data_IF_705568479515
#
_entry.id   IF_705568479515
#
_cell.length_a   1.000
_cell.length_b   1.000
_cell.length_c   1.000
_cell.angle_alpha   90.00
_cell.angle_beta   90.00
_cell.angle_gamma   90.00
#
_symmetry.space_group_name_H-M   'P 1'
#
loop_
_entity.id
_entity.type
_entity.pdbx_description
1 polymer ?
#
# COMPACT_ATOMS: atom_id res chain seq x y z
N UNK A 1 -14.96 5.82 -40.68
CA UNK A 1 -15.41 6.69 -39.33
C UNK A 1 -15.84 5.85 -38.19
N UNK A 2 -15.50 5.49 -37.03
CA UNK A 2 -16.03 4.57 -35.83
C UNK A 2 -17.40 5.95 -35.34
N UNK A 3 -19.08 5.65 -35.48
CA UNK A 3 -19.64 5.95 -34.91
C UNK A 3 -19.63 6.02 -33.79
N UNK A 4 -19.79 7.55 -32.97
CA UNK A 4 -19.53 7.75 -31.45
C UNK A 4 -20.64 7.11 -30.70
N UNK A 5 -20.87 6.18 -30.29
CA UNK A 5 -22.22 5.45 -29.08
C UNK A 5 -22.20 6.76 -27.99
N UNK A 6 -21.52 7.16 -27.77
CA UNK A 6 -21.93 7.95 -26.32
C UNK A 6 -23.01 8.81 -26.80
N UNK A 7 -22.67 9.88 -28.35
CA UNK A 7 -23.77 10.84 -29.00
C UNK A 7 -24.86 10.33 -29.14
N UNK A 8 -25.26 8.81 -29.80
CA UNK A 8 -26.46 8.05 -29.65
C UNK A 8 -26.86 8.17 -29.06
N UNK A 9 -26.16 7.61 -27.26
CA UNK A 9 -27.37 7.28 -26.67
C UNK A 9 -27.88 8.59 -26.21
N UNK A 10 -26.95 9.64 -25.85
CA UNK A 10 -27.28 10.98 -25.48
C UNK A 10 -29.01 11.51 -26.54
N UNK A 11 -29.17 11.59 -27.70
CA UNK A 11 -29.90 12.04 -28.69
C UNK A 11 -31.35 11.37 -28.17
N UNK A 12 -30.73 9.79 -28.47
CA UNK A 12 -32.23 8.91 -27.72
C UNK A 12 -32.78 8.65 -27.16
N UNK A 13 -31.95 9.27 -25.45
CA UNK A 13 -32.49 9.70 -24.15
C UNK A 13 -33.27 11.16 -23.98
N UNK A 14 -32.92 11.96 -25.44
CA UNK A 14 -33.91 13.33 -25.24
C UNK A 14 -34.65 13.73 -25.31
N UNK A 15 -35.18 12.16 -26.40
CA UNK A 15 -36.43 12.06 -27.09
C UNK A 15 -37.31 11.12 -26.09
N UNK A 16 -37.18 10.66 -24.84
CA UNK A 16 -38.16 10.42 -24.20
C UNK A 16 -38.43 11.14 -23.16
N UNK A 17 -39.99 12.09 -23.81
CA UNK A 17 -40.61 12.50 -22.87
C UNK A 17 -41.70 11.23 -21.91
N UNK A 18 -41.19 11.75 -20.52
CA UNK A 18 -41.95 12.07 -19.43
C UNK A 18 -42.87 10.75 -19.42
N UNK A 19 -42.57 9.44 -18.39
CA UNK A 19 -43.44 8.44 -17.59
C UNK A 19 -42.69 9.22 -16.40
N UNK A 20 -43.50 10.18 -15.49
CA UNK A 20 -43.39 10.20 -14.31
C UNK A 20 -43.76 9.45 -13.08
N UNK A 21 -42.98 8.40 -12.78
CA UNK A 21 -42.90 7.13 -12.10
C UNK A 21 -42.65 8.16 -10.74
N UNK A 22 -43.24 8.82 -9.84
CA UNK A 22 -43.10 9.00 -8.35
C UNK A 22 -42.89 8.14 -7.86
N UNK A 23 -41.70 7.70 -7.95
CA UNK A 23 -41.63 6.86 -6.30
C UNK A 23 -40.91 6.81 -5.54
N UNK A 24 -41.83 7.24 -4.30
CA UNK A 24 -42.08 7.48 -2.89
C UNK A 24 -40.62 7.41 -2.11
N UNK A 25 -39.78 8.44 -2.53
CA UNK A 25 -38.34 8.37 -1.85
C UNK A 25 -39.17 9.54 -0.45
N UNK A 26 -39.79 8.90 0.23
CA UNK A 26 -40.08 8.94 2.18
C UNK A 26 -38.92 7.99 2.56
N UNK A 27 -37.54 8.69 2.64
CA UNK A 27 -36.63 7.72 2.83
C UNK A 27 -37.03 8.15 4.50
N UNK A 28 -37.61 7.79 4.97
CA UNK A 28 -38.20 8.52 6.64
C UNK A 28 -36.77 9.03 7.12
N UNK A 29 -36.71 10.23 7.95
CA UNK A 29 -34.95 10.71 8.50
C UNK A 29 -34.43 9.58 9.46
N UNK A 30 -35.29 9.02 10.66
CA UNK A 30 -34.98 7.84 10.96
C UNK A 30 -33.98 6.58 10.21
N UNK A 31 -34.28 6.67 9.00
CA UNK A 31 -33.56 5.46 8.66
C UNK A 31 -32.04 6.08 8.10
N UNK A 32 -31.59 7.43 7.67
CA UNK A 32 -30.54 8.56 7.65
C UNK A 32 -29.60 8.59 8.86
N UNK A 33 -30.28 8.29 9.85
CA UNK A 33 -30.10 8.46 11.33
C UNK A 33 -29.31 7.06 11.94
N UNK A 34 -29.85 5.92 11.53
CA UNK A 34 -29.68 4.68 11.99
C UNK A 34 -28.34 4.12 10.97
N UNK A 35 -27.53 5.03 10.17
CA UNK A 35 -26.32 4.67 9.65
C UNK A 35 -25.38 5.66 9.77
N UNK A 36 -25.29 6.31 11.02
CA UNK A 36 -24.44 6.79 10.93
C UNK A 36 -23.89 6.57 12.64
N UNK A 37 -22.80 5.75 12.72
CA UNK A 37 -22.07 5.48 13.26
C UNK A 37 -20.72 5.83 12.95
N UNK A 38 -20.23 6.83 12.98
CA UNK A 38 -19.11 7.56 11.88
C UNK A 38 -17.90 6.90 12.21
N UNK A 39 -17.18 5.93 13.37
CA UNK A 39 -16.27 5.18 13.57
C UNK A 39 -16.26 4.08 12.95
N UNK A 40 -17.30 3.25 12.82
CA UNK A 40 -17.78 1.95 12.77
C UNK A 40 -17.85 1.90 10.74
N UNK A 41 -18.22 3.21 9.94
CA UNK A 41 -18.36 3.91 8.62
C UNK A 41 -17.41 3.11 7.69
N UNK A 42 -17.82 3.28 6.47
CA UNK A 42 -16.89 2.91 5.32
C UNK A 42 -15.94 4.03 5.57
N UNK A 43 -16.22 5.06 5.66
CA UNK A 43 -15.32 6.48 4.70
C UNK A 43 -14.06 6.23 6.34
N UNK A 44 -14.48 5.77 7.85
CA UNK A 44 -13.50 5.80 8.39
C UNK A 44 -12.52 5.14 8.23
N UNK A 45 -13.16 3.48 7.68
CA UNK A 45 -12.09 2.81 7.34
C UNK A 45 -11.26 3.22 6.12
N UNK A 46 -11.35 3.94 5.47
CA UNK A 46 -10.81 4.43 4.20
C UNK A 46 -9.76 5.61 4.35
N UNK A 47 -10.35 5.90 5.13
CA UNK A 47 -8.97 7.11 5.82
C UNK A 47 -8.01 6.62 6.65
N UNK A 48 -8.51 5.14 7.58
CA UNK A 48 -7.46 4.63 7.95
C UNK A 48 -6.52 3.55 6.88
N UNK A 49 -7.14 3.40 5.42
CA UNK A 49 -6.44 2.52 4.71
C UNK A 49 -5.32 3.31 3.88
N UNK A 50 -6.17 4.82 3.78
CA UNK A 50 -4.99 6.13 3.07
C UNK A 50 -3.80 6.36 3.88
N UNK A 51 -3.91 6.35 5.48
CA UNK A 51 -2.78 6.42 6.60
C UNK A 51 -1.73 5.00 5.75
N UNK A 52 -2.09 3.92 6.06
CA UNK A 52 -1.57 2.52 5.81
C UNK A 52 -1.00 2.72 4.53
N UNK A 53 -1.48 3.87 3.37
CA UNK A 53 -0.77 3.62 2.04
C UNK A 53 -0.04 4.52 1.91
N UNK A 54 0.02 5.89 2.97
CA UNK A 54 1.42 6.61 2.98
C UNK A 54 1.92 5.86 3.82
N UNK A 55 1.49 5.04 4.75
CA UNK A 55 3.04 4.52 5.19
C UNK A 55 4.11 3.48 4.37
N UNK A 56 3.13 2.93 3.93
CA UNK A 56 3.62 1.87 2.49
C UNK A 56 4.62 2.03 1.81
N UNK A 57 3.84 3.78 1.13
CA UNK A 57 4.76 4.39 0.03
C UNK A 57 5.82 5.17 0.81
N UNK A 58 6.00 5.53 2.47
CA UNK A 58 7.28 5.93 2.61
C UNK A 58 8.40 4.94 2.72
N UNK A 59 7.99 3.52 2.55
CA UNK A 59 8.70 2.62 2.93
C UNK A 59 9.13 2.43 1.10
N UNK A 60 8.77 2.44 0.35
CA UNK A 60 8.67 2.24 -0.95
C UNK A 60 10.18 3.16 -1.20
N UNK A 61 10.10 4.21 -0.59
CA UNK A 61 11.07 5.90 -0.57
C UNK A 61 12.23 5.48 0.03
N UNK A 62 12.23 5.17 0.80
CA UNK A 62 13.60 4.16 2.05
C UNK A 62 14.22 3.20 1.09
N UNK A 63 13.12 1.88 0.58
CA UNK A 63 13.72 1.16 -0.54
C UNK A 63 14.85 1.56 -1.47
N UNK A 64 14.13 2.68 -2.07
CA UNK A 64 15.17 3.08 -3.15
C UNK A 64 16.26 3.98 -2.77
N UNK A 65 16.15 4.64 -1.54
CA UNK A 65 17.21 5.58 -0.49
C UNK A 65 17.98 4.72 -0.89
N UNK A 66 17.73 3.63 0.27
CA UNK A 66 18.72 2.37 0.65
C UNK A 66 19.56 1.52 -0.67
N UNK A 67 18.85 1.78 -2.20
CA UNK A 67 19.47 1.78 -3.13
C UNK A 67 20.55 2.36 -3.73
N UNK A 68 20.42 3.62 -3.53
CA UNK A 68 21.44 4.75 -4.41
C UNK A 68 23.01 4.72 -3.29
N UNK A 69 22.49 4.51 -1.94
CA UNK A 69 23.23 4.70 -0.82
C UNK A 69 24.27 3.40 -0.77
N UNK A 70 23.82 2.33 -0.40
CA UNK A 70 24.62 0.79 -1.05
C UNK A 70 25.15 0.69 -2.44
N UNK A 71 24.44 1.54 -3.65
CA UNK A 71 25.15 2.11 -4.77
C UNK A 71 26.46 2.40 -4.76
N UNK A 72 26.70 3.54 -4.20
CA UNK A 72 27.16 4.54 -3.59
C UNK A 72 28.86 4.05 -3.12
N UNK A 73 28.13 3.68 -1.78
CA UNK A 73 28.69 2.80 -0.65
C UNK A 73 30.23 1.60 -1.66
N UNK A 74 29.26 0.83 -2.51
CA UNK A 74 30.42 0.23 -3.00
C UNK A 74 30.75 0.83 -4.43
N UNK A 75 30.84 2.09 -5.30
CA UNK A 75 31.58 2.49 -5.80
C UNK A 75 32.87 3.43 -5.30
N UNK A 76 32.87 4.24 -3.76
CA UNK A 76 33.56 4.63 -3.13
C UNK A 76 34.77 4.20 -2.85
N UNK A 77 36.00 4.31 -3.34
CA UNK A 77 37.19 4.14 -2.69
C UNK A 77 37.91 3.52 -1.43
N UNK A 78 36.93 4.50 -0.46
CA UNK A 78 37.17 4.18 1.14
C UNK A 78 35.54 4.65 1.28
N UNK A 79 35.07 3.93 2.53
CA UNK A 79 33.75 3.48 3.27
C UNK A 79 33.61 5.03 3.60
N UNK A 80 32.93 5.81 2.99
CA UNK A 80 32.02 6.99 3.80
C UNK A 80 31.27 6.80 4.75
N UNK A 81 32.28 7.28 6.08
CA UNK A 81 31.95 6.67 7.56
C UNK A 81 29.97 7.61 7.74
N UNK A 82 29.79 9.00 6.93
CA UNK A 82 28.66 9.42 7.10
C UNK A 82 27.30 8.53 6.16
N UNK A 83 27.97 8.39 4.91
CA UNK A 83 26.93 7.58 4.11
C UNK A 83 26.26 5.85 4.55
N UNK A 84 27.55 5.59 5.36
CA UNK A 84 27.75 4.41 6.09
C UNK A 84 26.24 4.28 7.50
N UNK A 85 26.55 5.66 7.85
CA UNK A 85 25.63 5.94 9.52
C UNK A 85 23.96 5.74 8.52
N UNK A 86 23.70 6.88 7.75
CA UNK A 86 22.85 7.55 6.91
C UNK A 86 22.02 5.82 6.74
N UNK A 87 22.73 5.05 6.03
CA UNK A 87 22.16 4.03 5.69
C UNK A 87 21.93 2.76 6.56
N UNK A 88 22.58 2.94 8.06
CA UNK A 88 22.13 2.26 8.91
C UNK A 88 20.41 3.02 9.63
N UNK A 89 20.33 3.93 10.11
CA UNK A 89 19.41 4.84 10.07
C UNK A 89 18.20 4.13 9.24
N UNK A 90 17.99 4.59 8.16
CA UNK A 90 17.29 4.35 7.17
C UNK A 90 16.64 2.45 7.15
N UNK A 91 17.93 1.96 7.41
CA UNK A 91 17.71 0.49 7.66
C UNK A 91 16.52 -0.09 8.75
N UNK A 92 16.90 0.41 10.09
CA UNK A 92 16.42 0.63 11.26
C UNK A 92 15.03 1.37 11.01
N UNK A 93 14.91 3.05 10.71
CA UNK A 93 13.76 3.09 9.97
C UNK A 93 12.50 2.57 9.50
N UNK A 94 13.20 1.91 8.58
CA UNK A 94 12.36 0.59 7.92
C UNK A 94 11.75 -0.14 8.04
N UNK A 95 12.79 -1.14 9.46
CA UNK A 95 12.36 -2.10 9.83
C UNK A 95 11.35 -1.64 10.84
N UNK A 96 11.36 -0.85 11.95
CA UNK A 96 10.21 -0.14 12.53
C UNK A 96 8.98 0.04 12.45
N UNK A 97 9.19 1.03 11.17
CA UNK A 97 7.93 1.35 10.09
C UNK A 97 6.83 0.09 9.87
N UNK A 98 7.68 -0.77 9.23
CA UNK A 98 6.96 -2.00 8.36
C UNK A 98 6.40 -2.73 9.48
N UNK A 99 6.97 -2.95 10.77
CA UNK A 99 6.45 -3.69 11.76
C UNK A 99 5.02 -3.00 12.23
N UNK A 100 4.79 -1.33 12.12
CA UNK A 100 4.15 -0.71 12.45
C UNK A 100 2.78 -0.71 12.00
N UNK A 101 3.07 -0.64 10.32
CA UNK A 101 2.60 -1.04 9.52
C UNK A 101 1.64 -2.68 9.30
N UNK A 102 2.47 -3.63 9.36
CA UNK A 102 2.23 -5.20 9.86
C UNK A 102 1.22 -4.87 11.13
N UNK A 103 1.43 -4.20 11.83
CA UNK A 103 0.38 -4.50 13.29
C UNK A 103 -0.97 -3.73 12.61
N UNK A 104 -0.76 -2.96 12.47
CA UNK A 104 -2.10 -1.66 11.72
C UNK A 104 -2.70 -2.50 10.84
N UNK A 105 -2.47 -3.07 9.89
CA UNK A 105 -3.16 -4.01 9.09
C UNK A 105 -4.01 -5.09 9.79
N UNK A 106 -3.31 -5.87 10.54
CA UNK A 106 -3.35 -7.00 11.59
C UNK A 106 -4.56 -6.75 12.22
N UNK A 107 -4.84 -5.34 12.59
CA UNK A 107 -5.94 -5.42 13.36
C UNK A 107 -6.96 -4.45 12.76
N UNK A 108 -7.00 -3.76 11.27
CA UNK A 108 -8.12 -3.93 10.64
C UNK A 108 -8.32 -5.19 9.92
N UNK A 109 -7.69 -6.09 9.53
CA UNK A 109 -7.90 -7.56 9.25
C UNK A 109 -8.81 -8.48 10.16
N UNK A 110 -8.53 -7.96 11.03
CA UNK A 110 -9.33 -9.00 12.57
C UNK A 110 -10.28 -8.53 12.62
N UNK A 111 -10.45 -6.60 12.26
CA UNK A 111 -12.05 -6.19 12.27
C UNK A 111 -12.70 -6.31 11.12
N UNK A 112 -12.40 -6.79 10.08
CA UNK A 112 -13.47 -6.82 8.33
C UNK A 112 -13.10 -8.31 8.78
N UNK A 113 -12.84 -9.07 9.30
CA UNK A 113 -12.54 -10.78 9.14
C UNK A 113 -13.65 -11.22 10.29
N UNK A 114 -13.84 -10.29 11.75
CA UNK A 114 -14.19 -10.75 12.73
C UNK A 114 -15.96 -11.20 12.41
N UNK A 115 -16.71 -12.12 12.66
CA UNK A 115 -17.99 -13.18 12.55
C UNK A 115 -19.06 -12.43 12.59
N UNK A 116 -19.15 -11.40 11.10
CA UNK A 116 -20.31 -10.41 11.46
C UNK A 116 -21.87 -11.44 10.72
N UNK A 117 -22.75 -10.65 11.41
CA UNK A 117 -23.72 -11.80 10.61
C UNK A 117 -23.82 -11.92 8.83
N UNK A 118 -24.45 -13.57 8.30
CA UNK A 118 -24.24 -13.28 7.38
C UNK A 118 -24.35 -12.91 6.01
N UNK A 119 -25.55 -11.66 6.53
CA UNK A 119 -26.23 -11.14 5.44
C UNK A 119 -25.09 -9.82 5.45
N UNK A 120 -24.29 -9.06 6.58
CA UNK A 120 -23.14 -8.23 6.80
C UNK A 120 -22.37 -8.85 5.69
N UNK A 121 -21.87 -9.89 5.79
CA UNK A 121 -20.47 -10.13 5.42
C UNK A 121 -20.45 -9.98 3.54
N UNK A 122 -21.82 -9.65 3.04
CA UNK A 122 -22.17 -10.01 1.52
C UNK A 122 -22.53 -8.88 1.33
N UNK A 123 -22.54 -7.54 2.29
CA UNK A 123 -22.65 -6.32 2.08
C UNK A 123 -21.32 -5.79 1.07
N UNK A 124 -21.64 -4.96 0.27
CA UNK A 124 -20.75 -3.65 -0.61
C UNK A 124 -19.62 -3.45 0.28
N UNK A 125 -19.61 -2.72 1.00
CA UNK A 125 -18.59 -2.29 2.19
C UNK A 125 -17.67 -2.95 2.82
N UNK A 126 -18.48 -4.71 2.96
CA UNK A 126 -17.37 -6.04 3.30
C UNK A 126 -16.56 -5.98 2.61
N UNK A 127 -17.35 -6.45 1.22
CA UNK A 127 -16.03 -6.55 -0.06
C UNK A 127 -15.39 -5.55 -0.21
N UNK A 128 -15.62 -4.04 -0.28
CA UNK A 128 -14.81 -3.02 -0.10
C UNK A 128 -13.31 -3.26 0.94
N UNK A 129 -13.73 -3.36 2.01
CA UNK A 129 -12.75 -3.42 3.09
C UNK A 129 -11.77 -4.45 3.15
N UNK A 130 -12.60 -5.99 2.73
CA UNK A 130 -11.71 -6.65 2.39
C UNK A 130 -10.85 -7.13 1.28
N UNK A 131 -10.82 -6.15 0.18
CA UNK A 131 -10.52 -6.13 -0.90
C UNK A 131 -9.08 -5.12 -0.56
N UNK A 132 -9.44 -4.59 -0.09
CA UNK A 132 -8.62 -3.15 0.38
C UNK A 132 -7.52 -3.86 1.63
N UNK A 133 -7.90 -4.35 2.67
CA UNK A 133 -6.58 -5.10 3.18
C UNK A 133 -5.74 -6.35 2.71
N UNK A 134 -6.55 -6.81 1.88
CA UNK A 134 -6.40 -8.10 0.95
C UNK A 134 -5.03 -6.78 0.21
N UNK A 135 -5.03 -6.06 -0.84
CA UNK A 135 -4.25 -5.25 -1.41
C UNK A 135 -2.96 -4.48 -0.75
N UNK A 136 -3.40 -4.06 0.08
CA UNK A 136 -2.18 -3.45 1.16
C UNK A 136 -1.29 -4.11 1.52
N UNK A 137 -1.99 -5.70 2.32
CA UNK A 137 -1.19 -6.31 2.80
C UNK A 137 0.09 -6.76 1.49
N UNK A 138 -0.77 -7.36 0.62
CA UNK A 138 0.39 -7.89 -0.67
C UNK A 138 1.80 -6.66 -1.08
N UNK A 139 1.24 -4.97 -1.01
CA UNK A 139 2.02 -4.30 -0.81
C UNK A 139 3.17 -4.14 -0.24
N UNK A 140 2.70 -4.06 1.27
CA UNK A 140 3.55 -4.37 2.31
C UNK A 140 4.51 -5.74 2.42
N UNK A 141 3.88 -6.54 2.04
CA UNK A 141 4.55 -7.94 1.67
C UNK A 141 5.79 -7.92 0.68
N UNK A 142 5.28 -6.66 -0.52
CA UNK A 142 6.19 -6.97 -1.88
C UNK A 142 7.52 -5.87 -1.50
N UNK A 143 7.31 -4.89 -0.83
CA UNK A 143 8.11 -3.79 -0.26
C UNK A 143 9.07 -4.74 0.82
N UNK A 144 8.38 -5.35 1.87
CA UNK A 144 9.15 -6.20 2.59
C UNK A 144 10.33 -7.22 2.46
N UNK A 145 9.92 -7.89 0.96
CA UNK A 145 10.91 -8.80 0.30
C UNK A 145 11.56 -8.30 -0.45
N UNK A 146 11.67 -7.18 -1.37
CA UNK A 146 12.31 -6.58 -2.01
C UNK A 146 13.40 -6.04 -1.40
N UNK A 147 12.81 -5.30 0.05
CA UNK A 147 14.19 -4.87 1.38
C UNK A 147 15.02 -5.93 1.69
N UNK A 148 14.71 -7.10 1.74
CA UNK A 148 15.20 -8.31 2.18
C UNK A 148 16.34 -9.16 1.27
N UNK A 149 15.24 -8.89 -0.25
CA UNK A 149 16.80 -9.39 -1.29
C UNK A 149 17.53 -8.34 -1.71
N UNK A 150 17.39 -7.00 -1.71
CA UNK A 150 18.09 -6.20 -1.50
C UNK A 150 19.63 -5.81 -1.00
N UNK A 151 19.29 -6.18 0.48
CA UNK A 151 20.27 -6.28 1.73
C UNK A 151 20.98 -7.79 1.39
N UNK A 152 20.25 -8.64 0.87
CA UNK A 152 21.00 -10.07 0.83
C UNK A 152 21.92 -9.81 -0.58
N UNK A 153 21.82 -9.28 -1.48
CA UNK A 153 22.79 -8.96 -2.88
C UNK A 153 23.56 -7.91 -2.61
N UNK A 154 23.52 -6.87 -1.70
CA UNK A 154 24.26 -6.12 -1.20
C UNK A 154 25.13 -7.35 -0.56
N UNK A 155 25.17 -7.33 0.73
CA UNK A 155 26.13 -8.59 1.40
C UNK A 155 26.72 -9.18 0.76
N UNK A 156 26.11 -10.47 -0.25
CA UNK A 156 27.02 -10.78 -1.46
C UNK A 156 28.00 -10.45 -2.29
N UNK A 157 27.40 -9.13 -2.71
CA UNK A 157 28.51 -8.38 -3.56
C UNK A 157 29.65 -7.82 -2.60
N UNK A 158 29.74 -7.70 -1.54
CA UNK A 158 30.22 -7.18 -0.78
C UNK A 158 31.33 -8.07 0.18
N UNK A 159 30.94 -9.47 -0.05
CA UNK A 159 31.69 -10.52 0.02
C UNK A 159 32.51 -11.22 -1.32
N UNK A 160 32.09 -10.53 -2.04
CA UNK A 160 32.71 -10.95 -3.40
C UNK A 160 33.82 -10.28 -3.71
N UNK A 161 33.14 -8.84 -3.57
CA UNK A 161 34.44 -7.56 -3.30
C UNK A 161 36.12 -7.76 -2.59
N UNK A 162 36.06 -8.26 -1.23
CA UNK A 162 36.00 -8.81 0.06
C UNK A 162 37.24 -9.93 -0.46
N UNK A 163 36.39 -10.47 -0.58
CA UNK A 163 37.47 -11.72 -1.71
C UNK A 163 38.40 -11.48 -2.81
N UNK A 164 37.89 -10.60 -3.50
CA UNK A 164 39.06 -10.35 -4.98
C UNK A 164 40.31 -9.08 -4.17
N UNK A 165 39.71 -8.56 -3.47
CA UNK A 165 41.07 -7.95 -2.44
C UNK A 165 42.00 -8.26 -1.72
N UNK A 166 41.69 -9.62 -1.13
CA UNK A 166 42.82 -10.17 -0.81
C UNK A 166 43.65 -11.46 -1.42
N UNK A 167 42.94 -11.76 -2.55
CA UNK A 167 43.56 -12.88 -3.62
C UNK A 167 44.89 -11.47 -4.27
N UNK A 168 44.62 -10.05 -4.13
CA UNK A 168 45.58 -9.26 -4.72
C UNK A 168 46.71 -9.06 -3.38
N UNK A 169 46.71 -9.39 -2.13
CA UNK A 169 47.58 -8.87 -1.23
C UNK A 169 48.36 -10.12 -0.92
N UNK A 170 48.22 -11.07 -1.40
CA UNK A 170 49.30 -12.46 -1.59
C UNK A 170 49.83 -12.69 -2.14
N UNK A 171 50.12 -11.97 -3.61
CA UNK A 171 51.12 -11.99 -4.63
C UNK A 171 51.68 -10.60 -4.53
N UNK A 172 52.71 -10.21 -3.69
CA UNK A 172 53.72 -9.37 -3.64
C UNK A 172 54.69 -9.88 -2.51
#
# INVERSE_FOLDING_TARGET
MVKDRLNEFQTLSGKTNSTHHKNDRRISAETSKLLHDEETSLEGFLERMSELRNIVGQLESWLEEVRILHGELLLAPASDGEKSQQLRVLMENFRTTSLVARQKIKNVDKEVNSKSHPDESKSVDSRIKRNQVSVISYFLLFCTFSFTYRIVVAAQRLSGVKNVRLGHQNFA
#
